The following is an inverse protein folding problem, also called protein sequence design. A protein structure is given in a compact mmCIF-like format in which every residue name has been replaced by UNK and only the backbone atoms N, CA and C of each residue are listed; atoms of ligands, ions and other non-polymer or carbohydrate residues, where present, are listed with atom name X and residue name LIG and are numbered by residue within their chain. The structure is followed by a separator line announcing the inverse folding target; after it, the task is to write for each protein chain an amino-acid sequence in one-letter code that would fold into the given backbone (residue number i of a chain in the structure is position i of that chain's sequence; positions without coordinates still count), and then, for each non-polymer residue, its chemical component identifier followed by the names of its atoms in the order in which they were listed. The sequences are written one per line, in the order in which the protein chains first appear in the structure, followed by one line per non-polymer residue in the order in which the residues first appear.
data_IF_306673716097
#
_entry.id   IF_306673716097
#
_cell.length_a   1.000
_cell.length_b   1.000
_cell.length_c   1.000
_cell.angle_alpha   90.00
_cell.angle_beta   90.00
_cell.angle_gamma   90.00
#
_symmetry.space_group_name_H-M   'P 1'
#
loop_
_entity.id
_entity.type
_entity.pdbx_description
1 polymer ?
#
# COMPACT_ATOMS: atom_id res chain seq x y z
N UNK A 1 16.70 21.98 -46.08
CA UNK A 1 16.59 20.33 -46.01
C UNK A 1 16.20 19.85 -44.72
N UNK A 2 15.35 20.22 -43.61
CA UNK A 2 14.85 20.54 -42.17
C UNK A 2 13.96 19.10 -42.21
N UNK A 3 12.93 18.72 -42.47
CA UNK A 3 11.62 18.30 -42.36
C UNK A 3 11.37 16.51 -42.52
N UNK A 4 12.92 15.88 -42.47
CA UNK A 4 12.25 14.33 -42.35
C UNK A 4 12.87 13.17 -41.33
N UNK A 5 12.83 14.11 -40.23
CA UNK A 5 13.43 13.35 -38.69
C UNK A 5 11.92 12.97 -37.28
N UNK A 6 10.52 14.31 -37.89
CA UNK A 6 9.74 13.63 -37.10
C UNK A 6 9.08 12.76 -37.40
N UNK A 7 8.95 12.00 -38.19
CA UNK A 7 7.92 10.68 -38.94
C UNK A 7 8.60 9.44 -37.86
N UNK A 8 9.64 9.16 -37.45
CA UNK A 8 10.58 8.07 -36.89
C UNK A 8 10.17 7.57 -35.30
N UNK A 9 9.67 8.37 -34.59
CA UNK A 9 9.14 8.32 -33.49
C UNK A 9 8.02 7.54 -32.94
N UNK A 10 8.15 6.69 -32.18
CA UNK A 10 6.61 5.79 -31.82
C UNK A 10 5.60 6.42 -31.22
N UNK A 11 4.43 6.09 -31.69
CA UNK A 11 3.22 7.25 -31.15
C UNK A 11 2.99 6.92 -29.49
N UNK A 12 3.76 6.37 -29.02
CA UNK A 12 3.57 6.39 -27.30
C UNK A 12 5.01 7.40 -27.07
N UNK A 13 5.94 7.64 -27.19
CA UNK A 13 6.82 8.60 -26.96
C UNK A 13 6.51 9.90 -27.61
N UNK A 14 5.56 10.52 -28.09
CA UNK A 14 4.91 11.79 -28.39
C UNK A 14 4.49 12.38 -27.24
N UNK A 15 5.46 13.15 -25.89
CA UNK A 15 5.08 13.62 -25.17
C UNK A 15 4.19 14.89 -25.58
N UNK A 16 2.83 15.21 -24.70
CA UNK A 16 2.08 16.43 -25.00
C UNK A 16 2.67 17.52 -23.97
N UNK A 17 4.29 17.83 -24.67
CA UNK A 17 4.47 19.35 -23.94
C UNK A 17 4.13 19.92 -24.68
N UNK A 18 2.69 20.70 -24.59
CA UNK A 18 1.82 21.95 -25.49
C UNK A 18 0.70 22.45 -24.37
N UNK A 19 0.71 23.21 -23.01
CA UNK A 19 0.59 23.97 -22.66
C UNK A 19 -1.09 23.42 -21.47
N UNK A 20 -0.76 23.82 -20.47
CA UNK A 20 -2.09 24.14 -19.58
C UNK A 20 -2.62 23.21 -18.47
N UNK A 21 -2.03 23.34 -17.08
CA UNK A 21 -2.33 23.05 -16.28
C UNK A 21 -3.95 22.09 -15.99
N UNK A 22 -3.70 21.21 -15.86
CA UNK A 22 -4.59 19.84 -15.03
C UNK A 22 -3.86 18.80 -14.49
N UNK A 23 -2.95 18.44 -13.48
CA UNK A 23 -1.73 17.60 -13.67
C UNK A 23 -2.32 16.77 -12.77
N UNK A 24 -3.77 15.99 -12.28
CA UNK A 24 -3.63 15.84 -10.63
C UNK A 24 -4.84 14.38 -11.23
N UNK A 25 -5.69 14.84 -12.48
CA UNK A 25 -6.96 13.74 -12.88
C UNK A 25 -6.75 12.82 -13.55
N UNK A 26 -5.22 13.10 -14.51
CA UNK A 26 -5.64 12.14 -15.51
C UNK A 26 -4.42 11.25 -15.02
N UNK A 27 -3.38 11.55 -14.07
CA UNK A 27 -2.62 10.69 -13.89
C UNK A 27 -3.68 9.15 -12.59
N UNK A 28 -4.80 9.73 -12.19
CA UNK A 28 -4.97 8.53 -11.62
C UNK A 28 -5.88 7.47 -12.76
N UNK A 29 -6.44 8.10 -13.96
CA UNK A 29 -7.20 7.61 -14.40
C UNK A 29 -6.63 6.53 -15.56
N UNK A 30 -5.37 6.16 -15.39
CA UNK A 30 -4.45 5.44 -16.15
C UNK A 30 -4.13 4.62 -15.16
N UNK A 31 -4.36 4.76 -13.29
CA UNK A 31 -3.89 3.04 -12.79
C UNK A 31 -4.65 2.18 -12.84
N UNK A 32 -4.20 1.03 -13.26
CA UNK A 32 -4.53 -0.09 -13.57
C UNK A 32 -4.29 -1.08 -12.67
N UNK A 33 -5.38 -0.68 -10.95
CA UNK A 33 -5.17 -1.25 -9.69
C UNK A 33 -4.75 -2.78 -9.55
N UNK A 34 -4.97 -3.36 -11.15
CA UNK A 34 -5.14 -4.91 -11.20
C UNK A 34 -3.48 -5.26 -11.98
N UNK A 35 -2.69 -4.18 -11.73
CA UNK A 35 -1.03 -4.50 -12.41
C UNK A 35 -0.75 -5.21 -11.50
N UNK A 36 0.09 -6.16 -11.62
CA UNK A 36 0.78 -7.51 -10.96
C UNK A 36 1.68 -7.02 -10.00
N UNK A 37 2.33 -5.45 -10.91
CA UNK A 37 2.99 -4.43 -9.28
C UNK A 37 2.27 -3.79 -8.51
N UNK A 38 0.98 -3.23 -8.91
CA UNK A 38 0.01 -3.12 -7.85
C UNK A 38 0.07 -3.58 -6.68
N UNK A 39 -0.57 -4.92 -7.20
CA UNK A 39 -1.16 -6.13 -6.22
C UNK A 39 0.32 -6.04 -5.63
N UNK A 40 1.44 -6.20 -5.94
CA UNK A 40 2.54 -6.62 -4.58
C UNK A 40 2.64 -6.00 -4.22
N UNK A 41 2.91 -4.21 -4.40
CA UNK A 41 3.09 -3.15 -3.84
C UNK A 41 2.11 -3.11 -2.63
N UNK A 42 0.94 -3.53 -2.88
CA UNK A 42 -0.33 -3.32 -1.92
C UNK A 42 -0.33 -4.45 -0.84
N UNK A 43 0.24 -5.82 -1.57
CA UNK A 43 0.24 -6.54 -0.25
C UNK A 43 2.09 -6.60 0.25
N UNK A 44 3.05 -5.75 -0.36
CA UNK A 44 3.97 -5.67 0.38
C UNK A 44 3.71 -4.46 1.69
N UNK A 45 3.11 -3.17 1.19
CA UNK A 45 2.63 -2.22 2.05
C UNK A 45 1.92 -3.26 3.15
N UNK A 46 1.00 -3.52 3.06
CA UNK A 46 -0.08 -4.61 4.00
C UNK A 46 0.90 -5.18 4.99
N UNK A 47 1.77 -6.11 4.75
CA UNK A 47 2.96 -7.06 5.29
C UNK A 47 3.46 -6.25 6.30
N UNK A 48 3.98 -4.99 5.63
CA UNK A 48 4.93 -4.01 6.32
C UNK A 48 4.36 -3.40 7.55
N UNK A 49 2.85 -2.61 7.19
CA UNK A 49 2.35 -2.46 8.34
C UNK A 49 1.97 -3.70 9.52
N UNK A 50 1.48 -4.89 9.04
CA UNK A 50 1.22 -6.01 9.71
C UNK A 50 2.46 -6.14 10.76
N UNK A 51 3.48 -6.25 10.26
CA UNK A 51 5.13 -6.53 11.04
C UNK A 51 5.17 -5.52 11.75
N UNK A 52 4.96 -4.04 11.67
CA UNK A 52 4.79 -2.51 12.50
C UNK A 52 4.45 -3.22 13.46
N UNK A 53 2.89 -3.28 13.38
CA UNK A 53 2.07 -3.40 14.93
C UNK A 53 2.70 -4.71 15.49
N UNK A 54 3.30 -5.99 15.25
CA UNK A 54 3.58 -6.77 15.82
C UNK A 54 4.56 -6.53 16.81
N UNK A 55 5.60 -6.18 16.15
CA UNK A 55 6.59 -5.36 17.20
C UNK A 55 6.15 -4.46 18.04
N UNK A 56 5.15 -3.54 17.85
CA UNK A 56 5.01 -2.59 19.09
C UNK A 56 4.15 -3.31 19.69
N UNK A 57 3.18 -4.45 19.62
CA UNK A 57 2.34 -5.31 20.26
C UNK A 57 3.43 -5.98 21.28
N UNK A 58 4.42 -6.90 20.65
CA UNK A 58 5.84 -7.30 21.51
C UNK A 58 6.45 -6.33 22.68
N UNK A 59 6.65 -4.83 22.35
CA UNK A 59 7.30 -4.02 23.17
C UNK A 59 5.91 -3.35 24.33
N UNK A 60 4.91 -3.70 23.95
CA UNK A 60 4.01 -3.61 25.23
C UNK A 60 4.04 -4.46 25.79
N UNK A 61 4.14 -5.81 25.44
CA UNK A 61 3.78 -6.76 26.30
C UNK A 61 5.01 -7.57 27.16
N UNK A 62 5.95 -6.85 26.52
CA UNK A 62 7.20 -6.47 27.63
C UNK A 62 7.15 -5.65 28.70
N UNK A 63 5.86 -4.30 28.42
CA UNK A 63 6.24 -3.78 29.97
C UNK A 63 5.07 -4.57 30.88
N UNK A 64 4.51 -5.68 30.39
CA UNK A 64 3.92 -6.31 31.87
C UNK A 64 5.17 -7.10 32.60
N UNK A 65 5.34 -6.56 33.47
CA UNK A 65 6.20 -7.21 34.80
C UNK A 65 5.90 -8.71 35.57
N UNK A 66 4.36 -8.86 35.24
CA UNK A 66 3.96 -10.39 35.64
C UNK A 66 3.63 -11.43 34.88
N UNK A 67 4.37 -12.24 35.12
CA UNK A 67 4.44 -13.19 33.98
C UNK A 67 3.26 -13.38 33.80
N UNK A 68 2.22 -14.24 34.64
CA UNK A 68 0.90 -14.55 34.32
C UNK A 68 -0.32 -13.47 33.80
N UNK A 69 -0.16 -12.55 34.19
CA UNK A 69 -0.20 -11.12 33.38
C UNK A 69 0.07 -11.52 31.90
N UNK A 70 1.23 -11.16 31.87
CA UNK A 70 2.26 -11.16 30.93
C UNK A 70 1.19 -11.97 29.41
N UNK A 71 0.93 -13.47 30.15
CA UNK A 71 0.80 -14.40 28.79
C UNK A 71 -0.72 -14.19 28.53
N UNK A 72 -1.70 -13.85 29.56
CA UNK A 72 -2.87 -13.23 29.20
C UNK A 72 -2.98 -12.21 27.94
N UNK A 73 -2.10 -11.23 28.27
CA UNK A 73 -2.06 -10.28 27.71
C UNK A 73 -1.51 -10.29 25.75
N UNK A 74 -0.43 -11.12 25.80
CA UNK A 74 0.00 -11.64 24.89
C UNK A 74 -0.86 -12.57 24.11
N UNK A 75 -2.29 -12.89 24.36
CA UNK A 75 -2.98 -14.07 24.11
C UNK A 75 -3.94 -12.99 23.39
N UNK A 76 -4.43 -11.42 24.53
CA UNK A 76 -5.19 -10.69 23.91
C UNK A 76 -4.69 -9.64 22.70
N UNK A 77 -3.50 -9.38 22.53
CA UNK A 77 -2.44 -8.88 21.85
C UNK A 77 -2.91 -10.04 20.30
N UNK A 78 -2.70 -11.27 20.45
CA UNK A 78 -2.68 -11.85 19.06
C UNK A 78 -3.92 -11.50 19.15
N UNK A 79 -5.14 -12.11 19.36
CA UNK A 79 -6.92 -11.73 19.23
C UNK A 79 -7.00 -10.70 18.51
N UNK A 80 -6.06 -9.37 19.09
CA UNK A 80 -6.32 -8.09 18.27
C UNK A 80 -5.45 -7.89 16.91
N UNK A 81 -4.15 -8.74 16.84
CA UNK A 81 -3.64 -8.83 15.82
C UNK A 81 -4.44 -9.37 14.54
N UNK A 82 -5.31 -10.44 15.13
CA UNK A 82 -6.17 -11.21 13.95
C UNK A 82 -7.27 -10.33 13.41
N UNK A 83 -7.92 -9.74 14.41
CA UNK A 83 -8.81 -8.40 13.88
C UNK A 83 -7.82 -6.95 12.90
N UNK A 84 -7.22 -6.81 13.54
CA UNK A 84 -6.42 -5.46 12.69
C UNK A 84 -5.70 -6.48 11.27
N UNK A 85 -5.22 -7.30 11.45
CA UNK A 85 -5.11 -8.48 10.35
C UNK A 85 -6.26 -8.61 8.88
N UNK A 86 -6.97 -8.77 9.22
CA UNK A 86 -8.56 -8.47 8.90
C UNK A 86 -9.11 -6.81 8.46
N UNK A 87 -9.13 -6.14 9.32
CA UNK A 87 -9.12 -4.90 9.11
C UNK A 87 -8.01 -4.23 7.92
N UNK A 88 -7.11 -4.54 7.55
CA UNK A 88 -6.59 -4.23 6.39
C UNK A 88 -6.51 -4.92 5.18
N UNK A 89 -7.20 -6.38 5.19
CA UNK A 89 -7.88 -6.90 4.12
C UNK A 89 -8.84 -6.58 3.44
N UNK A 90 -10.07 -5.89 4.84
CA UNK A 90 -10.92 -5.07 4.49
C UNK A 90 -10.88 -3.78 3.55
N UNK A 91 -9.61 -2.55 4.13
CA UNK A 91 -9.82 -1.70 4.09
C UNK A 91 -8.81 -1.97 2.65
N UNK A 92 -8.12 -2.98 2.54
CA UNK A 92 -7.37 -3.13 1.00
C UNK A 92 -8.69 -3.28 -0.45
N UNK A 93 -9.70 -4.10 0.19
CA UNK A 93 -10.53 -4.02 -0.63
C UNK A 93 -11.96 -3.33 -1.13
N UNK A 94 -11.43 -1.78 -0.25
CA UNK A 94 -12.59 -0.57 -0.13
C UNK A 94 -13.38 -0.83 0.46
N UNK A 95 -13.96 -2.16 1.12
CA UNK A 95 -15.22 -2.23 2.18
C UNK A 95 -14.77 -0.74 2.88
N UNK A 96 -15.80 -0.03 3.24
CA UNK A 96 -15.94 1.15 4.54
C UNK A 96 -16.61 0.27 5.67
N UNK A 97 -16.15 0.28 6.62
CA UNK A 97 -16.47 -0.42 8.16
C UNK A 97 -17.17 0.48 8.70
#
# INVERSE_FOLDING_TARGET
MAQAIKSALPTHLKSPLGGQGKSDEEFSSRHHGKTRSHMAFENTSTSVAAAQMRNALTQLSETVTDPEQKKLFETEMDNFFALFRRYLNDKAKGNAV
#
